data_IF_642672574530
#
_entry.id   IF_642672574530
#
_cell.length_a   1.000
_cell.length_b   1.000
_cell.length_c   1.000
_cell.angle_alpha   90.00
_cell.angle_beta   90.00
_cell.angle_gamma   90.00
#
_symmetry.space_group_name_H-M   'P 1'
#
loop_
_entity.id
_entity.type
_entity.pdbx_description
1 polymer ?
#
# COMPACT_ATOMS: atom_id res chain seq x y z
N UNK A 1 48.84 26.33 -16.26
CA UNK A 1 47.85 27.25 -15.68
C UNK A 1 46.11 26.50 -15.91
N UNK A 2 46.04 25.77 -14.72
CA UNK A 2 44.58 25.10 -15.26
C UNK A 2 43.32 25.57 -14.68
N UNK A 3 42.51 26.22 -15.68
CA UNK A 3 41.47 26.61 -15.59
C UNK A 3 40.24 25.44 -15.12
N UNK A 4 39.49 26.13 -13.78
CA UNK A 4 38.81 25.39 -12.77
C UNK A 4 37.53 25.21 -13.73
N UNK A 5 37.32 23.90 -13.92
CA UNK A 5 35.91 23.41 -14.52
C UNK A 5 34.91 24.08 -13.45
N UNK A 6 34.23 25.03 -13.76
CA UNK A 6 32.73 25.16 -12.80
C UNK A 6 31.81 24.29 -13.18
N UNK A 7 31.39 23.11 -12.67
CA UNK A 7 30.46 21.61 -12.35
C UNK A 7 28.90 23.12 -12.16
N UNK A 8 28.34 23.36 -13.30
CA UNK A 8 27.15 23.96 -13.06
C UNK A 8 26.14 22.61 -12.74
N UNK A 9 26.13 22.08 -11.15
CA UNK A 9 25.31 21.06 -11.21
C UNK A 9 23.54 21.30 -10.79
N UNK A 10 23.31 21.59 -11.50
CA UNK A 10 21.71 22.70 -11.73
C UNK A 10 20.51 21.74 -11.47
N UNK A 11 21.14 20.05 -11.27
CA UNK A 11 20.26 19.54 -11.30
C UNK A 11 19.54 18.75 -9.44
N UNK A 12 19.89 19.32 -8.63
CA UNK A 12 19.92 18.68 -7.10
C UNK A 12 18.63 19.47 -6.48
N UNK A 13 18.40 21.06 -7.37
CA UNK A 13 17.30 22.22 -6.79
C UNK A 13 15.94 21.73 -7.55
N UNK A 14 15.76 20.67 -8.64
CA UNK A 14 14.54 20.92 -9.00
C UNK A 14 13.28 19.28 -7.92
N UNK A 15 14.73 18.72 -8.28
CA UNK A 15 14.49 17.56 -7.02
C UNK A 15 13.92 17.89 -5.36
N UNK A 16 15.22 18.49 -4.79
CA UNK A 16 15.05 18.86 -3.43
C UNK A 16 13.87 19.91 -3.41
N UNK A 17 13.58 20.78 -4.67
CA UNK A 17 12.35 21.71 -4.52
C UNK A 17 10.97 20.43 -4.70
N UNK A 18 10.87 19.42 -5.13
CA UNK A 18 10.08 17.90 -4.97
C UNK A 18 9.99 17.36 -3.83
N UNK A 19 10.66 17.23 -3.22
CA UNK A 19 11.07 16.88 -1.88
C UNK A 19 10.82 17.46 -1.06
N UNK A 20 11.02 18.58 -1.01
CA UNK A 20 10.78 19.82 -0.18
C UNK A 20 8.88 20.35 -0.42
N UNK A 21 8.64 20.34 -1.35
CA UNK A 21 7.03 20.14 -1.87
C UNK A 21 5.98 19.55 -1.02
N UNK A 22 6.93 18.12 -1.59
CA UNK A 22 5.72 16.88 -1.13
C UNK A 22 6.38 16.65 0.47
N UNK A 23 7.41 17.30 0.89
CA UNK A 23 7.10 17.53 2.42
C UNK A 23 6.59 18.48 3.28
N UNK A 24 6.34 19.33 2.75
CA UNK A 24 5.77 21.21 3.42
C UNK A 24 4.01 20.84 2.84
N UNK A 25 3.73 19.85 1.47
CA UNK A 25 2.65 19.15 1.61
C UNK A 25 1.93 18.25 2.54
N UNK A 26 2.99 17.40 3.06
CA UNK A 26 3.01 16.69 4.65
C UNK A 26 2.31 17.18 5.23
N UNK A 27 3.47 18.57 5.88
CA UNK A 27 2.92 19.00 7.44
C UNK A 27 2.70 20.38 6.99
N UNK A 28 1.95 21.03 6.14
CA UNK A 28 1.05 21.56 6.24
C UNK A 28 -0.10 21.32 5.96
N UNK A 29 -0.35 19.71 5.73
CA UNK A 29 -0.95 18.85 5.94
C UNK A 29 -1.37 18.70 7.38
N UNK A 30 -0.70 18.83 8.09
CA UNK A 30 -0.57 18.61 9.71
C UNK A 30 -1.51 19.92 10.11
N UNK A 31 -1.19 20.80 10.08
CA UNK A 31 -2.14 21.94 10.82
C UNK A 31 -3.42 22.31 10.55
N UNK A 32 -4.15 21.79 9.20
CA UNK A 32 -5.31 21.79 9.19
C UNK A 32 -5.64 20.10 9.57
N UNK A 33 -5.44 19.18 10.24
CA UNK A 33 -5.68 18.44 11.08
C UNK A 33 -6.10 17.44 11.87
N UNK A 34 -6.49 18.74 12.80
CA UNK A 34 -7.14 18.49 13.78
C UNK A 34 -8.58 18.41 13.86
N UNK A 35 -8.81 19.29 12.79
CA UNK A 35 -10.51 19.46 12.18
C UNK A 35 -10.58 17.96 11.19
N UNK A 36 -9.62 17.55 10.35
CA UNK A 36 -9.91 16.40 9.72
C UNK A 36 -8.64 16.02 10.25
N UNK A 37 -8.72 14.49 10.97
CA UNK A 37 -8.32 13.54 11.34
C UNK A 37 -7.90 12.85 9.95
N UNK A 38 -6.83 13.60 9.91
CA UNK A 38 -6.37 12.48 7.85
C UNK A 38 -5.94 11.05 8.46
N UNK A 39 -7.61 10.50 8.18
CA UNK A 39 -7.23 8.87 8.57
C UNK A 39 -6.27 8.05 7.52
N UNK A 40 -5.34 8.27 7.18
CA UNK A 40 -4.20 7.30 6.80
C UNK A 40 -4.83 5.80 7.20
N UNK A 41 -4.77 5.21 6.14
CA UNK A 41 -5.46 3.56 6.44
C UNK A 41 -6.81 3.65 6.46
N UNK A 42 -7.65 4.02 5.70
CA UNK A 42 -8.48 3.95 5.42
C UNK A 42 -8.98 3.74 4.21
N UNK A 43 -9.65 2.66 3.92
CA UNK A 43 -10.59 2.18 2.55
C UNK A 43 -11.74 3.04 1.72
N UNK A 44 -11.83 2.84 0.60
CA UNK A 44 -12.82 3.87 -0.33
C UNK A 44 -13.67 2.83 -0.82
N UNK A 45 -15.11 2.64 -0.87
CA UNK A 45 -16.12 2.19 -1.12
C UNK A 45 -16.54 2.81 -2.44
N UNK A 46 -16.17 3.05 -4.36
CA UNK A 46 -16.81 3.63 -4.75
C UNK A 46 -17.89 3.88 -5.18
N UNK A 47 -18.96 4.46 -5.15
CA UNK A 47 -20.45 4.23 -5.32
C UNK A 47 -20.81 4.04 -6.89
N UNK A 48 -19.50 4.44 -7.71
CA UNK A 48 -19.99 4.40 -9.32
C UNK A 48 -19.93 3.12 -10.00
N UNK A 49 -19.39 2.08 -9.17
CA UNK A 49 -18.99 0.38 -9.31
C UNK A 49 -20.36 -0.40 -9.39
N UNK A 50 -20.98 -0.81 -10.02
CA UNK A 50 -22.36 -1.52 -9.59
C UNK A 50 -22.26 -2.40 -8.69
N UNK A 51 -22.86 -2.55 -8.00
CA UNK A 51 -23.23 -3.18 -6.80
C UNK A 51 -22.42 -2.67 -5.72
N UNK A 52 -21.99 -1.99 -5.70
CA UNK A 52 -21.10 -1.38 -4.97
C UNK A 52 -22.14 0.13 -4.00
N UNK A 53 -23.31 0.70 -4.74
CA UNK A 53 -23.78 1.55 -4.13
C UNK A 53 -24.90 1.21 -2.88
N UNK A 54 -25.02 -0.21 -2.88
CA UNK A 54 -25.95 -1.07 -2.33
C UNK A 54 -25.31 -1.66 -1.30
N UNK A 55 -25.27 -1.09 -0.11
CA UNK A 55 -25.23 -1.11 1.53
C UNK A 55 -26.30 -1.79 2.41
N UNK A 56 -26.33 -2.75 3.33
CA UNK A 56 -27.49 -3.50 4.00
C UNK A 56 -26.65 -2.91 5.19
N UNK A 57 -27.34 -2.29 6.34
CA UNK A 57 -27.32 -1.69 7.58
C UNK A 57 -27.93 -2.72 8.74
N UNK A 58 -27.46 -2.96 9.62
CA UNK A 58 -28.36 -4.26 10.45
C UNK A 58 -28.70 -2.76 11.39
N UNK A 59 -30.19 -2.47 11.21
CA UNK A 59 -31.36 -1.66 12.26
C UNK A 59 -31.80 -1.91 13.54
N UNK A 60 -31.40 -3.19 13.70
CA UNK A 60 -32.15 -4.14 14.70
C UNK A 60 -32.93 -5.41 14.74
N UNK A 61 -33.71 -5.47 15.48
CA UNK A 61 -35.09 -7.04 14.79
C UNK A 61 -35.88 -6.68 14.72
N UNK A 62 -36.74 -7.39 14.24
CA UNK A 62 -38.40 -7.11 14.28
C UNK A 62 -38.87 -8.64 15.08
N UNK A 63 -39.29 -8.34 15.94
CA UNK A 63 -40.67 -9.07 16.40
C UNK A 63 -41.95 -9.53 15.64
N UNK A 64 -42.14 -10.34 14.89
CA UNK A 64 -43.08 -10.80 14.29
C UNK A 64 -43.87 -11.66 14.77
N UNK A 65 -45.19 -11.46 14.98
CA UNK A 65 -45.96 -13.06 15.66
C UNK A 65 -46.73 -13.79 14.58
N UNK A 66 -45.83 -15.06 14.46
CA UNK A 66 -46.13 -15.88 13.19
C UNK A 66 -47.36 -16.92 14.26
N UNK A 67 -48.77 -16.61 13.21
CA UNK A 67 -49.45 -17.50 13.87
C UNK A 67 -49.81 -18.96 13.54
N UNK A 68 -50.54 -19.69 14.12
CA UNK A 68 -50.64 -20.95 14.30
C UNK A 68 -51.25 -21.60 12.57
N UNK A 69 -50.64 -22.09 12.41
CA UNK A 69 -50.76 -23.32 11.23
C UNK A 69 -49.96 -22.99 10.16
N UNK A 70 -48.85 -21.53 10.25
CA UNK A 70 -47.72 -21.29 8.88
C UNK A 70 -47.20 -22.61 8.90
N UNK A 71 -46.25 -22.50 7.73
CA UNK A 71 -45.51 -23.77 7.75
C UNK A 71 -44.02 -22.98 7.92
N UNK A 72 -43.06 -23.44 9.05
CA UNK A 72 -41.72 -22.66 8.86
C UNK A 72 -40.63 -23.78 7.88
N UNK A 73 -39.95 -23.26 7.33
CA UNK A 73 -38.76 -23.88 7.11
C UNK A 73 -37.54 -23.47 7.38
N UNK A 74 -36.84 -24.10 8.19
CA UNK A 74 -35.71 -24.09 8.97
C UNK A 74 -34.63 -25.01 8.18
N UNK A 75 -33.32 -24.33 7.83
CA UNK A 75 -31.70 -25.20 7.75
C UNK A 75 -31.47 -25.41 8.85
N UNK A 76 -31.20 -26.73 8.99
CA UNK A 76 -30.03 -27.63 9.56
C UNK A 76 -29.56 -28.36 9.08
N UNK A 77 -27.80 -27.95 8.99
CA UNK A 77 -27.14 -28.69 9.20
C UNK A 77 -26.84 -29.21 7.26
N UNK A 78 -27.47 -28.39 6.64
CA UNK A 78 -27.59 -28.31 5.43
C UNK A 78 -29.28 -28.93 4.85
N UNK A 79 -29.70 -29.80 5.51
CA UNK A 79 -31.23 -29.98 5.19
C UNK A 79 -31.97 -29.24 5.73
N UNK A 80 -33.73 -29.14 5.17
CA UNK A 80 -34.49 -28.51 4.75
C UNK A 80 -35.53 -29.34 5.79
N UNK A 81 -35.87 -28.43 6.65
CA UNK A 81 -37.25 -29.24 7.54
C UNK A 81 -38.45 -28.22 7.58
N UNK A 82 -39.34 -28.71 7.59
CA UNK A 82 -41.16 -27.72 7.04
C UNK A 82 -41.47 -28.55 8.55
N UNK A 83 -41.86 -27.42 9.34
CA UNK A 83 -42.85 -27.83 10.20
C UNK A 83 -44.02 -26.76 10.57
N UNK A 84 -45.32 -27.28 10.92
CA UNK A 84 -46.01 -25.90 10.91
C UNK A 84 -46.31 -25.72 12.31
N UNK A 85 -46.75 -24.44 12.63
CA UNK A 85 -47.12 -23.90 13.89
C UNK A 85 -47.91 -24.09 14.58
N UNK A 86 -47.49 -25.03 15.65
CA UNK A 86 -48.85 -25.46 16.47
C UNK A 86 -49.41 -24.40 17.47
N UNK A 87 -48.67 -23.12 17.42
CA UNK A 87 -49.06 -22.25 18.78
C UNK A 87 -48.67 -20.86 17.93
N UNK A 88 -49.28 -19.61 18.22
CA UNK A 88 -48.73 -18.28 17.54
C UNK A 88 -47.51 -18.53 18.58
N UNK A 89 -46.24 -18.08 17.94
CA UNK A 89 -45.03 -17.92 18.21
C UNK A 89 -44.38 -16.46 17.19
N UNK A 90 -43.99 -15.55 18.51
CA UNK A 90 -43.31 -14.63 18.50
C UNK A 90 -41.84 -15.02 17.93
N UNK A 91 -41.36 -14.73 16.51
CA UNK A 91 -40.04 -14.91 16.07
C UNK A 91 -39.48 -13.63 15.94
N UNK A 92 -37.94 -13.32 15.69
CA UNK A 92 -37.43 -12.47 16.21
C UNK A 92 -36.62 -12.45 15.05
N UNK A 93 -36.61 -11.92 14.00
CA UNK A 93 -35.97 -11.64 12.63
C UNK A 93 -35.16 -10.19 13.02
N UNK A 94 -33.67 -10.71 12.08
CA UNK A 94 -32.56 -9.82 11.63
C UNK A 94 -33.52 -8.58 11.05
N UNK A 95 -33.52 -7.51 11.22
CA UNK A 95 -34.18 -6.28 10.06
C UNK A 95 -32.85 -5.56 9.61
N UNK A 96 -32.71 -5.51 8.42
CA UNK A 96 -31.62 -4.80 7.47
C UNK A 96 -32.64 -3.41 6.62
N UNK A 97 -31.73 -2.73 6.55
CA UNK A 97 -32.16 -1.54 6.21
C UNK A 97 -31.11 -1.10 4.58
N UNK A 98 -31.35 -1.36 3.48
CA UNK A 98 -30.73 -1.25 2.35
C UNK A 98 -30.08 0.56 2.27
N UNK A 99 -29.11 0.85 2.25
CA UNK A 99 -29.08 2.63 1.60
C UNK A 99 -28.87 2.61 0.77
N UNK A 100 -28.76 3.36 -0.30
CA UNK A 100 -28.16 3.86 -1.34
C UNK A 100 -26.55 4.65 -1.38
N UNK A 101 -25.78 4.49 -1.78
CA UNK A 101 -24.55 4.83 -1.09
C UNK A 101 -24.23 6.05 -2.57
N UNK A 102 -24.37 7.28 -2.33
CA UNK A 102 -24.40 8.36 -3.33
C UNK A 102 -22.84 8.91 -3.17
N UNK A 103 -22.27 8.71 -2.14
CA UNK A 103 -20.58 9.19 -2.26
C UNK A 103 -20.17 8.37 -2.02
N UNK A 104 -18.51 8.79 -2.17
CA UNK A 104 -17.04 7.48 -1.82
C UNK A 104 -17.09 7.73 -0.03
N UNK A 105 -17.17 6.22 0.10
CA UNK A 105 -17.98 6.21 1.59
C UNK A 105 -16.43 5.68 2.23
N UNK A 106 -15.98 5.90 3.25
CA UNK A 106 -14.94 5.42 4.08
C UNK A 106 -15.02 4.46 4.90
N UNK A 107 -14.12 3.42 4.83
CA UNK A 107 -14.16 2.69 5.60
C UNK A 107 -12.98 2.03 6.47
N UNK A 108 -13.07 1.50 7.90
CA UNK A 108 -12.01 1.62 8.61
C UNK A 108 -11.43 0.06 8.40
N UNK A 109 -12.48 -0.73 8.12
CA UNK A 109 -11.93 -2.30 7.99
C UNK A 109 -13.49 -2.60 6.61
N UNK A 110 -12.73 -3.83 6.13
CA UNK A 110 -13.31 -4.51 5.27
C UNK A 110 -12.92 -6.12 5.62
N UNK A 111 -14.17 -6.77 6.12
CA UNK A 111 -14.04 -8.09 6.63
C UNK A 111 -14.65 -9.37 5.65
N UNK A 112 -14.28 -10.02 4.71
CA UNK A 112 -15.00 -10.71 3.95
C UNK A 112 -15.93 -11.96 5.22
N UNK A 113 -16.71 -12.51 4.70
CA UNK A 113 -18.27 -13.24 5.78
C UNK A 113 -17.23 -14.63 5.51
N UNK A 114 -17.44 -15.09 6.73
CA UNK A 114 -16.92 -16.79 6.53
C UNK A 114 -17.54 -18.01 6.13
N UNK A 115 -19.39 -17.74 6.44
CA UNK A 115 -20.32 -18.53 6.05
C UNK A 115 -21.18 -18.20 4.97
N UNK A 116 -21.39 -16.68 4.73
CA UNK A 116 -21.27 -16.06 3.40
C UNK A 116 -20.91 -15.99 2.42
N UNK A 117 -20.68 -16.44 1.55
CA UNK A 117 -19.75 -16.45 0.57
C UNK A 117 -20.54 -15.14 -0.52
N UNK A 118 -19.73 -14.05 -0.77
CA UNK A 118 -19.79 -12.90 -1.43
C UNK A 118 -20.32 -11.98 -0.60
N UNK A 119 -20.60 -12.27 0.49
CA UNK A 119 -20.93 -11.09 1.75
C UNK A 119 -19.72 -10.63 2.21
N UNK A 120 -19.66 -8.93 2.07
CA UNK A 120 -18.46 -7.94 3.27
C UNK A 120 -18.69 -7.33 3.78
N UNK A 121 -18.44 -7.38 5.20
CA UNK A 121 -18.97 -6.83 5.94
C UNK A 121 -18.07 -5.46 5.82
N UNK A 122 -18.56 -4.27 6.20
CA UNK A 122 -17.78 -2.80 6.21
C UNK A 122 -18.16 -2.22 7.63
N UNK A 123 -16.40 -1.83 7.99
CA UNK A 123 -16.66 -1.38 9.18
C UNK A 123 -16.63 0.34 8.62
N UNK A 124 -17.58 1.25 8.83
CA UNK A 124 -17.25 2.76 8.40
C UNK A 124 -16.75 3.52 9.45
N UNK A 125 -15.66 4.59 9.09
CA UNK A 125 -15.42 5.50 10.09
C UNK A 125 -16.27 6.51 10.15
N UNK A 126 -16.12 6.68 11.43
CA UNK A 126 -16.95 7.45 12.33
C UNK A 126 -17.49 8.46 11.91
N UNK A 127 -19.15 8.99 10.96
CA UNK A 127 -19.71 10.09 11.39
C UNK A 127 -19.74 10.64 12.65
N UNK A 128 -19.49 11.52 12.16
CA UNK A 128 -19.71 13.15 13.30
C UNK A 128 -20.63 13.60 13.88
N UNK A 129 -22.04 13.82 12.69
CA UNK A 129 -23.19 14.16 12.77
C UNK A 129 -24.35 13.29 13.43
N UNK A 130 -24.76 13.82 14.43
CA UNK A 130 -25.96 13.06 14.92
C UNK A 130 -26.78 12.36 14.21
N UNK A 131 -27.17 13.17 13.25
CA UNK A 131 -28.21 12.51 12.20
C UNK A 131 -27.87 11.16 11.53
N UNK A 132 -26.21 11.01 11.61
CA UNK A 132 -25.90 9.93 11.05
C UNK A 132 -25.15 8.92 12.01
N UNK A 133 -25.80 8.94 13.33
CA UNK A 133 -25.11 7.73 13.86
C UNK A 133 -25.44 6.70 14.00
N UNK A 134 -26.80 6.24 13.80
CA UNK A 134 -27.18 4.78 13.35
C UNK A 134 -25.83 4.35 11.92
N UNK A 135 -25.58 5.17 11.09
CA UNK A 135 -24.97 4.48 10.25
C UNK A 135 -23.24 4.28 10.73
N UNK A 136 -22.81 4.37 11.93
CA UNK A 136 -21.94 4.09 12.73
C UNK A 136 -21.82 2.53 13.30
N UNK A 137 -22.60 2.03 12.13
CA UNK A 137 -22.91 0.75 12.44
C UNK A 137 -21.91 -0.23 11.34
N UNK A 138 -21.51 -1.88 11.80
CA UNK A 138 -21.08 -2.52 10.86
C UNK A 138 -22.02 -2.65 9.24
N UNK A 139 -21.79 -2.28 8.58
CA UNK A 139 -22.82 -2.87 7.23
C UNK A 139 -22.14 -4.00 6.49
N UNK A 140 -23.19 -4.55 5.37
CA UNK A 140 -22.38 -5.04 4.72
C UNK A 140 -22.70 -4.80 3.22
N UNK A 141 -21.84 -5.45 2.32
CA UNK A 141 -22.52 -5.33 0.40
C UNK A 141 -22.51 -6.52 0.46
N UNK A 142 -23.39 -7.22 -0.56
CA UNK A 142 -23.25 -8.57 -1.23
C UNK A 142 -22.65 -8.83 -2.57
N UNK A 143 -21.41 -9.02 -2.69
CA UNK A 143 -20.98 -9.31 -4.25
C UNK A 143 -21.81 -10.50 -5.03
N UNK A 144 -22.23 -10.28 -6.20
CA UNK A 144 -22.92 -11.30 -6.78
C UNK A 144 -22.11 -12.37 -7.42
N UNK A 145 -22.39 -13.73 -7.95
CA UNK A 145 -21.61 -14.80 -8.02
C UNK A 145 -20.61 -14.42 -9.60
N UNK A 146 -19.39 -14.80 -9.59
CA UNK A 146 -18.67 -14.02 -10.74
C UNK A 146 -18.16 -12.45 -10.54
N UNK A 147 -18.39 -11.93 -10.01
CA UNK A 147 -18.79 -10.65 -9.96
C UNK A 147 -17.87 -10.13 -9.06
N UNK A 148 -17.14 -8.91 -9.05
CA UNK A 148 -16.15 -8.36 -8.33
C UNK A 148 -16.29 -7.15 -7.37
N UNK A 149 -15.95 -7.15 -6.34
CA UNK A 149 -15.83 -5.46 -5.61
C UNK A 149 -14.45 -4.99 -5.75
N UNK A 150 -13.74 -3.91 -5.79
CA UNK A 150 -13.05 -2.72 -5.62
C UNK A 150 -12.85 -2.07 -4.36
N UNK A 151 -11.88 -1.68 -4.32
CA UNK A 151 -12.20 -0.69 -2.68
C UNK A 151 -10.15 0.06 -3.23
N UNK A 152 -10.47 1.64 -2.70
CA UNK A 152 -8.76 1.88 -2.51
C UNK A 152 -8.53 1.94 -1.25
N UNK A 153 -7.43 1.83 -1.21
CA UNK A 153 -6.62 1.96 0.40
C UNK A 153 -5.27 2.82 -0.10
N UNK A 154 -5.43 3.69 0.73
CA UNK A 154 -4.35 4.96 0.93
C UNK A 154 -3.26 5.03 2.32
N UNK A 155 -2.77 4.68 2.36
CA UNK A 155 -1.77 4.53 3.66
C UNK A 155 0.09 4.73 3.18
N UNK A 156 0.53 5.40 4.35
CA UNK A 156 1.80 5.57 4.79
C UNK A 156 2.45 3.65 5.23
N UNK A 157 3.48 3.76 4.58
CA UNK A 157 4.08 2.33 5.44
C UNK A 157 5.87 2.77 5.40
N UNK A 158 6.61 2.17 6.22
CA UNK A 158 8.01 2.10 6.92
C UNK A 158 8.14 0.47 6.18
N UNK A 159 9.16 0.23 5.53
CA UNK A 159 9.34 -0.65 4.94
C UNK A 159 10.85 -1.38 5.04
N UNK A 160 11.71 -2.12 4.96
CA UNK A 160 12.70 -2.90 4.28
C UNK A 160 12.79 -2.33 3.25
N UNK A 161 14.03 -2.87 2.02
CA UNK A 161 14.22 -2.43 1.24
C UNK A 161 15.53 -3.13 0.33
N UNK A 162 15.67 -3.49 -0.37
CA UNK A 162 16.75 -4.27 -0.58
C UNK A 162 17.02 -3.56 -2.12
N UNK A 163 18.45 -3.25 -3.28
CA UNK A 163 18.66 -2.12 -4.41
C UNK A 163 19.72 -3.77 -4.37
N UNK A 164 19.48 -4.66 -5.49
CA UNK A 164 20.72 -5.61 -5.73
C UNK A 164 21.16 -5.46 -6.86
N UNK A 165 20.81 -4.66 -7.32
CA UNK A 165 21.39 -3.70 -9.42
C UNK A 165 21.21 -2.38 -8.63
N UNK A 166 22.39 -1.80 -9.47
CA UNK A 166 22.33 -0.10 -9.84
C UNK A 166 22.80 0.13 -10.98
N UNK A 167 22.57 0.79 -12.01
CA UNK A 167 22.68 1.09 -13.82
C UNK A 167 23.41 2.69 -13.12
N UNK A 168 24.40 2.23 -13.59
CA UNK A 168 25.32 3.92 -12.94
C UNK A 168 26.15 4.52 -14.49
N UNK A 169 25.29 5.70 -14.84
CA UNK A 169 25.50 6.27 -15.89
C UNK A 169 27.36 6.43 -16.48
N UNK A 170 27.35 6.70 -17.57
CA UNK A 170 28.85 7.21 -17.68
C UNK A 170 29.54 8.53 -17.20
N UNK A 171 30.65 8.30 -16.83
CA UNK A 171 31.78 9.34 -16.01
C UNK A 171 32.32 9.95 -17.16
N UNK A 172 32.12 11.31 -17.75
CA UNK A 172 33.21 12.28 -18.52
C UNK A 172 33.52 11.79 -19.40
N UNK A 173 33.43 10.26 -19.97
CA UNK A 173 33.37 9.60 -21.35
C UNK A 173 34.81 9.08 -20.64
N UNK A 174 34.89 9.00 -19.76
CA UNK A 174 36.41 7.81 -19.01
C UNK A 174 36.02 6.90 -18.60
N UNK A 175 34.43 6.37 -18.11
CA UNK A 175 33.97 5.33 -17.66
C UNK A 175 32.69 4.87 -18.62
N UNK A 176 32.64 3.75 -19.04
CA UNK A 176 30.94 3.34 -19.55
C UNK A 176 30.41 3.03 -18.66
N UNK A 177 28.96 3.25 -19.00
CA UNK A 177 27.64 2.96 -18.32
C UNK A 177 27.85 1.61 -17.77
N UNK A 178 27.39 1.12 -16.15
CA UNK A 178 27.63 -0.05 -16.29
C UNK A 178 26.64 -0.64 -15.09
N UNK A 179 26.13 -1.70 -15.20
CA UNK A 179 25.53 -2.69 -14.53
C UNK A 179 26.43 -3.47 -12.78
N UNK A 180 25.99 -2.69 -11.81
CA UNK A 180 26.90 -3.02 -10.49
C UNK A 180 25.81 -4.26 -9.04
N UNK A 181 26.02 -5.03 -9.08
CA UNK A 181 25.53 -5.87 -8.05
C UNK A 181 25.86 -5.63 -6.99
N UNK A 182 25.87 -4.40 -6.36
CA UNK A 182 26.42 -3.77 -5.31
C UNK A 182 25.44 -4.45 -3.79
N UNK A 183 25.25 -5.04 -2.85
CA UNK A 183 23.79 -5.42 -2.08
C UNK A 183 24.00 -4.33 -0.83
N UNK A 184 23.08 -3.81 -1.26
CA UNK A 184 22.58 -2.36 -0.41
C UNK A 184 21.15 -3.09 0.34
N UNK A 185 21.00 -2.83 1.32
CA UNK A 185 19.91 -3.19 2.65
C UNK A 185 19.70 -1.65 3.25
N UNK A 186 18.50 -1.16 3.14
CA UNK A 186 18.13 -0.65 3.87
C UNK A 186 16.76 -0.32 4.17
N UNK A 187 15.92 0.97 4.14
CA UNK A 187 14.64 1.35 4.96
C UNK A 187 14.03 2.28 4.27
N UNK A 188 12.87 2.19 3.73
CA UNK A 188 11.93 2.96 2.81
C UNK A 188 10.40 3.31 3.70
N UNK A 189 10.42 5.03 3.85
CA UNK A 189 8.99 5.31 4.08
C UNK A 189 8.54 5.80 2.61
N UNK A 190 6.57 4.93 2.31
CA UNK A 190 6.63 5.58 1.31
C UNK A 190 4.93 5.63 1.87
N UNK A 191 4.16 6.23 0.31
CA UNK A 191 3.21 6.22 0.52
C UNK A 191 2.58 5.46 -0.96
N UNK A 192 1.27 4.88 -0.16
CA UNK A 192 1.15 3.81 -0.85
C UNK A 192 -0.62 3.81 -0.85
N UNK A 193 -1.32 3.29 -2.55
CA UNK A 193 -2.32 3.41 -3.09
C UNK A 193 -2.93 2.29 -3.68
N UNK A 194 -3.31 1.35 -2.75
CA UNK A 194 -3.55 -0.40 -3.02
C UNK A 194 -4.54 0.05 -3.84
N UNK A 195 -5.37 -1.00 -4.74
CA UNK A 195 -6.68 -1.51 -4.99
C UNK A 195 -6.73 -2.50 -4.90
N UNK A 196 -7.75 -3.14 -3.65
CA UNK A 196 -7.97 -4.31 -2.61
C UNK A 196 -9.33 -4.94 -3.56
N UNK A 197 -9.17 -5.83 -4.44
CA UNK A 197 -10.06 -6.58 -5.37
C UNK A 197 -10.69 -7.75 -4.42
N UNK A 198 -11.86 -8.09 -4.28
CA UNK A 198 -12.53 -9.35 -3.80
C UNK A 198 -13.38 -9.79 -5.01
N UNK A 199 -13.26 -10.63 -5.40
CA UNK A 199 -14.06 -11.86 -6.09
C UNK A 199 -14.50 -13.08 -5.94
N UNK A 200 -15.96 -12.49 -5.95
CA UNK A 200 -17.07 -13.90 -5.65
C UNK A 200 -17.00 -15.14 -6.66
N UNK A 201 -15.92 -15.98 -6.25
CA UNK A 201 -16.23 -17.36 -7.29
C UNK A 201 -17.40 -18.11 -6.01
N UNK A 202 -18.02 -18.63 -6.84
CA UNK A 202 -19.23 -19.19 -6.41
C UNK A 202 -18.97 -20.62 -4.98
N UNK A 203 -17.78 -20.76 -4.85
CA UNK A 203 -17.23 -21.69 -3.32
C UNK A 203 -16.31 -20.99 -2.58
N UNK A 204 -15.99 -19.48 -3.05
CA UNK A 204 -14.85 -18.73 -2.36
C UNK A 204 -14.65 -17.33 -2.19
N UNK A 205 -14.75 -16.58 -1.93
CA UNK A 205 -13.85 -15.20 -2.20
C UNK A 205 -12.55 -15.14 -2.38
N UNK A 206 -12.06 -14.80 -3.34
CA UNK A 206 -10.29 -14.49 -4.03
C UNK A 206 -10.26 -13.00 -3.41
N UNK A 207 -9.46 -12.87 -2.54
CA UNK A 207 -8.56 -11.58 -2.23
C UNK A 207 -7.54 -11.24 -3.33
N UNK A 208 -7.02 -9.89 -4.07
CA UNK A 208 -5.84 -9.99 -4.47
C UNK A 208 -5.93 -8.15 -4.32
N UNK A 209 -4.62 -8.26 -4.23
CA UNK A 209 -4.17 -6.46 -3.83
C UNK A 209 -3.31 -6.30 -5.13
N UNK A 210 -3.66 -4.78 -6.13
CA UNK A 210 -2.63 -4.26 -6.89
C UNK A 210 -1.81 -3.06 -6.08
N UNK A 211 -1.33 -1.96 -6.56
CA UNK A 211 -1.29 -0.84 -6.31
C UNK A 211 -0.05 -0.26 -6.53
N UNK A 212 -0.19 0.87 -6.43
CA UNK A 212 1.36 1.94 -6.54
C UNK A 212 2.28 2.64 -5.03
N UNK A 213 3.50 2.72 -5.20
CA UNK A 213 3.79 3.18 -3.94
C UNK A 213 4.88 4.42 -4.59
N UNK A 214 5.30 5.47 -3.92
CA UNK A 214 5.94 6.45 -3.66
C UNK A 214 6.52 6.61 -2.46
N UNK A 215 8.14 6.82 -2.27
CA UNK A 215 8.66 7.08 -1.13
C UNK A 215 10.28 7.48 -1.19
N UNK A 216 10.57 7.39 -0.31
CA UNK A 216 12.24 7.82 -0.12
C UNK A 216 12.50 6.26 1.13
N UNK A 217 13.53 5.95 0.21
CA UNK A 217 14.18 4.81 1.06
C UNK A 217 16.10 5.48 1.15
N UNK A 218 16.18 4.98 2.39
CA UNK A 218 17.44 5.16 2.70
C UNK A 218 18.14 3.61 3.71
N UNK A 219 19.62 3.73 3.73
CA UNK A 219 20.11 2.49 4.21
C UNK A 219 21.84 2.25 4.38
N UNK A 220 22.45 1.30 4.29
CA UNK A 220 24.01 0.69 4.14
C UNK A 220 23.96 -0.27 2.78
N UNK A 221 25.48 0.46 2.40
CA UNK A 221 25.36 -0.53 1.26
C UNK A 221 26.92 -0.89 1.31
N UNK A 222 27.55 -1.62 0.75
CA UNK A 222 28.81 -2.42 0.54
C UNK A 222 29.13 -2.27 -0.69
N UNK A 223 30.30 -1.32 -1.24
CA UNK A 223 31.15 -1.44 -2.14
C UNK A 223 32.31 -2.27 -2.72
N UNK A 224 32.95 -2.35 -3.30
CA UNK A 224 34.02 -3.17 -4.08
C UNK A 224 34.77 -2.47 -4.65
N UNK A 225 35.96 -1.67 -4.04
CA UNK A 225 37.11 -1.12 -4.55
C UNK A 225 38.31 -1.51 -5.04
N UNK A 226 38.42 -1.76 -5.96
CA UNK A 226 39.81 -2.27 -7.13
C UNK A 226 39.71 -0.81 -7.73
N UNK A 227 40.72 -1.20 -8.80
CA UNK A 227 41.54 -0.40 -9.52
C UNK A 227 40.63 -0.09 -10.89
N UNK A 228 39.78 -0.45 -11.14
CA UNK A 228 38.60 -0.31 -12.19
C UNK A 228 37.32 0.62 -11.43
N UNK A 229 37.38 0.33 -10.19
CA UNK A 229 36.10 1.45 -9.45
C UNK A 229 36.31 2.72 -8.83
N UNK A 230 38.01 3.06 -8.83
CA UNK A 230 38.76 3.87 -8.53
C UNK A 230 39.69 4.47 -9.20
N UNK A 231 39.60 4.37 -10.71
CA UNK A 231 40.95 4.38 -11.92
C UNK A 231 40.52 5.92 -11.91
N UNK A 232 39.50 7.15 -11.71
CA UNK A 232 39.26 8.46 -12.30
C UNK A 232 40.06 9.37 -10.53
N UNK A 233 40.09 8.59 -9.27
CA UNK A 233 40.86 9.00 -8.41
C UNK A 233 42.64 8.59 -8.53
N UNK A 234 43.44 9.10 -8.12
CA UNK A 234 44.71 9.05 -8.06
C UNK A 234 45.78 7.46 -7.13
N UNK A 235 44.35 6.85 -6.49
CA UNK A 235 44.63 5.63 -5.76
C UNK A 235 44.76 4.39 -6.67
N UNK A 236 45.94 3.74 -6.03
CA UNK A 236 46.57 2.80 -6.62
C UNK A 236 45.69 1.34 -5.87
N UNK A 237 44.48 1.09 -5.42
CA UNK A 237 44.16 -0.66 -4.84
C UNK A 237 44.21 -1.09 -5.17
N UNK A 238 45.15 -2.02 -5.37
CA UNK A 238 45.90 -3.38 -5.33
C UNK A 238 44.98 -4.58 -5.18
N UNK A 239 44.52 -4.62 -3.89
CA UNK A 239 44.19 -5.54 -3.40
C UNK A 239 42.33 -5.22 -3.27
N UNK A 240 41.43 -6.18 -3.38
CA UNK A 240 39.94 -5.83 -3.38
C UNK A 240 39.54 -5.09 -1.99
N UNK A 241 40.02 -4.04 -1.30
CA UNK A 241 39.28 -3.44 -0.47
C UNK A 241 37.76 -2.95 -0.51
N UNK A 242 37.18 -3.51 1.07
CA UNK A 242 35.49 -3.07 1.05
C UNK A 242 34.90 -1.37 1.74
N UNK A 243 34.70 -1.15 0.87
CA UNK A 243 34.05 0.35 1.46
C UNK A 243 32.19 0.47 1.77
N UNK A 244 32.29 1.09 2.82
CA UNK A 244 30.79 1.35 3.14
C UNK A 244 30.19 2.55 2.66
N UNK A 245 29.16 2.36 2.07
CA UNK A 245 28.24 3.36 1.72
C UNK A 245 26.78 3.79 2.70
N UNK A 246 26.90 5.05 2.74
CA UNK A 246 25.27 5.30 3.11
C UNK A 246 24.52 6.04 1.41
N UNK A 247 23.42 5.43 1.61
CA UNK A 247 22.20 5.49 0.30
C UNK A 247 21.22 6.39 0.27
N UNK A 248 20.62 7.34 -0.01
CA UNK A 248 19.36 8.13 -0.21
C UNK A 248 18.48 8.02 -1.88
N UNK A 249 17.45 7.36 -1.82
CA UNK A 249 17.06 6.95 -2.96
C UNK A 249 15.63 7.13 -2.90
N UNK A 250 14.72 8.18 -3.50
CA UNK A 250 13.57 8.48 -3.98
C UNK A 250 13.36 7.14 -4.81
N UNK A 251 11.73 6.29 -4.77
CA UNK A 251 11.90 5.62 -5.67
C UNK A 251 9.74 5.41 -5.87
N UNK A 252 9.67 4.65 -7.06
CA UNK A 252 8.36 4.03 -6.90
C UNK A 252 8.51 2.45 -6.88
N UNK A 253 7.60 2.35 -6.88
CA UNK A 253 7.46 0.95 -6.55
C UNK A 253 5.91 0.53 -7.22
N UNK A 254 5.59 -0.67 -7.78
CA UNK A 254 4.38 -1.34 -8.43
C UNK A 254 3.95 -3.02 -7.17
N UNK A 255 2.77 -3.06 -6.42
CA UNK A 255 2.38 -3.73 -5.65
C UNK A 255 1.76 -5.06 -6.65
N UNK A 256 1.72 -6.11 -6.57
CA UNK A 256 1.40 -6.93 -7.06
C UNK A 256 1.06 -8.32 -6.27
N UNK A 257 -0.34 -8.48 -5.80
CA UNK A 257 -0.56 -9.42 -5.11
C UNK A 257 0.44 -9.48 -3.67
N UNK A 258 1.24 -8.16 -3.24
CA UNK A 258 1.65 -8.31 -2.01
C UNK A 258 3.43 -8.51 -2.48
N UNK A 259 3.61 -8.90 -3.75
CA UNK A 259 5.01 -8.39 -4.23
C UNK A 259 5.35 -7.05 -4.75
N UNK A 260 6.32 -6.45 -4.45
CA UNK A 260 7.05 -5.11 -4.61
C UNK A 260 8.20 -5.20 -5.75
N UNK A 261 7.78 -4.22 -7.04
CA UNK A 261 9.24 -3.95 -8.18
C UNK A 261 9.42 -2.68 -7.27
N UNK A 262 10.32 -2.34 -7.67
CA UNK A 262 10.37 -0.92 -7.24
C UNK A 262 11.90 -0.29 -7.59
N UNK A 263 11.20 1.00 -8.41
CA UNK A 263 12.74 1.67 -8.76
C UNK A 263 13.13 3.06 -8.17
N UNK A 264 14.27 2.88 -8.47
CA UNK A 264 14.99 4.15 -7.26
C UNK A 264 15.38 4.87 -8.80
N UNK A 265 15.79 6.14 -7.91
CA UNK A 265 17.01 7.21 -8.34
C UNK A 265 17.72 7.38 -7.05
N UNK A 266 19.20 6.77 -6.82
CA UNK A 266 19.65 6.89 -5.77
C UNK A 266 21.12 7.87 -5.67
N UNK A 267 21.40 8.17 -4.70
CA UNK A 267 22.82 8.75 -4.52
C UNK A 267 23.64 7.78 -3.57
N UNK A 268 24.55 7.47 -3.25
CA UNK A 268 25.35 6.82 -2.40
C UNK A 268 26.56 7.78 -2.14
N UNK A 269 27.07 7.68 -1.01
CA UNK A 269 27.77 8.65 0.28
C UNK A 269 28.59 7.91 0.36
N UNK A 270 30.09 7.76 0.76
CA UNK A 270 30.62 7.44 0.86
C UNK A 270 31.00 7.65 2.42
N UNK A 271 31.05 6.45 3.67
CA UNK A 271 31.38 6.52 5.07
C UNK A 271 32.63 6.51 5.40
N UNK A 272 33.52 5.46 4.63
CA UNK A 272 35.02 5.24 5.10
C UNK A 272 35.95 5.93 4.19
N UNK A 273 36.70 5.97 4.45
CA UNK A 273 38.36 7.29 3.81
C UNK A 273 38.69 6.34 2.69
N UNK A 274 38.32 5.39 2.24
CA UNK A 274 39.37 4.54 1.29
C UNK A 274 37.58 4.89 0.17
N UNK A 275 36.30 4.77 0.57
CA UNK A 275 35.31 5.64 -0.57
C UNK A 275 34.75 6.72 -1.09
N UNK A 276 35.76 7.73 -0.92
CA UNK A 276 36.18 8.71 -1.12
C UNK A 276 37.04 8.80 -2.81
N UNK A 277 37.54 7.61 -3.01
CA UNK A 277 38.26 7.27 -4.42
C UNK A 277 37.40 6.48 -5.05
N UNK A 278 36.43 6.19 -4.63
CA UNK A 278 35.54 5.63 -5.57
C UNK A 278 34.82 6.60 -6.43
N UNK A 279 35.14 5.69 -7.93
CA UNK A 279 34.65 6.59 -9.18
C UNK A 279 33.02 7.33 -8.90
N UNK A 280 32.24 6.34 -8.47
CA UNK A 280 30.68 6.56 -8.38
C UNK A 280 30.36 7.04 -6.67
N UNK A 281 31.46 7.50 -5.99
CA UNK A 281 30.50 8.14 -4.57
C UNK A 281 30.01 9.75 -5.11
N UNK A 282 28.98 10.30 -4.30
CA UNK A 282 28.18 11.39 -4.79
C UNK A 282 27.67 10.96 -5.81
N UNK A 283 27.27 10.23 -6.88
CA UNK A 283 27.06 10.38 -8.29
C UNK A 283 25.34 9.66 -8.42
N UNK A 284 24.78 9.81 -8.90
CA UNK A 284 23.63 9.39 -9.15
C UNK A 284 23.61 8.07 -9.98
N UNK A 285 22.42 6.66 -9.29
CA UNK A 285 22.02 5.68 -10.15
C UNK A 285 21.24 5.47 -9.88
N UNK A 286 20.58 4.88 -11.12
CA UNK A 286 19.20 4.01 -11.46
C UNK A 286 18.88 2.61 -10.74
N UNK A 287 18.80 2.82 -9.10
CA UNK A 287 18.17 1.49 -8.68
C UNK A 287 16.61 0.61 -9.25
N UNK A 288 16.99 -0.64 -9.14
CA UNK A 288 16.17 -2.01 -10.11
C UNK A 288 16.19 -2.78 -7.93
N UNK A 289 14.93 -2.61 -7.62
CA UNK A 289 14.82 -3.57 -6.07
C UNK A 289 13.39 -4.31 -6.10
N UNK A 290 13.58 -5.61 -5.18
CA UNK A 290 12.74 -6.06 -4.82
C UNK A 290 12.24 -5.48 -3.73
N UNK A 291 10.63 -5.41 -2.81
CA UNK A 291 10.23 -5.01 -1.75
C UNK A 291 9.45 -6.81 -1.22
N UNK A 292 9.93 -7.05 -0.02
CA UNK A 292 8.42 -7.91 0.58
C UNK A 292 8.08 -7.72 1.86
N UNK A 293 6.89 -7.42 2.00
CA UNK A 293 5.64 -7.35 2.89
C UNK A 293 5.65 -8.41 3.74
N UNK A 294 6.56 -8.07 4.98
CA UNK A 294 6.62 -9.18 6.21
C UNK A 294 5.12 -9.46 6.72
N UNK A 295 4.29 -8.30 7.00
CA UNK A 295 2.64 -8.16 7.22
C UNK A 295 1.58 -8.58 7.02
N UNK A 296 1.91 -8.58 4.78
CA UNK A 296 0.71 -9.43 4.11
C UNK A 296 1.03 -10.89 4.43
N UNK A 297 2.10 -11.26 5.09
CA UNK A 297 2.28 -12.78 5.00
C UNK A 297 1.63 -13.98 6.19
N UNK A 298 0.98 -13.32 6.98
CA UNK A 298 -0.12 -13.57 7.99
C UNK A 298 -1.45 -13.94 7.03
N UNK A 299 -1.26 -15.31 6.37
CA UNK A 299 -2.82 -16.10 6.05
C UNK A 299 -2.54 -17.06 7.71
#
# INVERSE_FOLDING_TARGET
>A
MVKPIKMNCKIPFLFILFALISFTSCLYGQQNQEQRKKHVGVYTLNPNVLHLNKVYMPIGTKKELLKKGWVLTEKKVGLEYQRTLVNDTLITSKQDSLINVVQKWRLENITPSTTEIGKIYLNPVYFTNDFDDKLNSIGYIVIPVNEKATFTHTYTRWSAITIPFSIRPAINGKLRSQVTSEFKIGTAFSLNHDWLIYRNRRMEMKKSTYGFSAGLGFGLGRVELNNDSTSLSNANYTSEEEGLIFFITPGVGLNVRGFKVLGFLGWDVGLTKNTNDWNYNQKPYLGVGIGFDFWTLKK
#
